data_IF_327710710668
#
_entry.id   IF_327710710668
#
_cell.length_a   1.000
_cell.length_b   1.000
_cell.length_c   1.000
_cell.angle_alpha   90.00
_cell.angle_beta   90.00
_cell.angle_gamma   90.00
#
_symmetry.space_group_name_H-M   'P 1'
#
loop_
_entity.id
_entity.type
_entity.pdbx_description
1 polymer ?
#
# COMPACT_ATOMS: atom_id res chain seq x y z
N UNK A 1 7.76 14.73 -14.55
CA UNK A 1 7.02 14.10 -13.57
C UNK A 1 5.42 14.51 -13.56
N UNK A 2 4.88 16.10 -13.92
CA UNK A 2 3.95 16.30 -14.25
C UNK A 2 2.95 15.55 -15.24
N UNK A 3 3.28 14.75 -16.25
CA UNK A 3 2.97 13.87 -17.17
C UNK A 3 2.37 12.92 -16.12
N UNK A 4 2.92 12.20 -15.00
CA UNK A 4 2.57 10.84 -14.44
C UNK A 4 1.26 11.30 -13.41
N UNK A 5 1.16 12.60 -12.63
CA UNK A 5 0.44 12.80 -12.21
C UNK A 5 -1.04 13.43 -12.97
N UNK A 6 -1.36 13.88 -13.86
CA UNK A 6 -2.30 14.07 -14.82
C UNK A 6 -3.23 12.62 -15.05
N UNK A 7 -3.51 12.11 -13.49
CA UNK A 7 -4.21 10.76 -14.40
C UNK A 7 -5.68 11.01 -14.16
N UNK A 8 -6.99 10.26 -14.65
CA UNK A 8 -7.88 10.02 -14.68
C UNK A 8 -8.69 8.40 -14.31
N UNK A 9 -9.56 8.22 -13.67
CA UNK A 9 -10.32 7.39 -13.80
C UNK A 9 -10.55 6.27 -14.98
N UNK A 10 -9.81 4.71 -14.91
CA UNK A 10 -9.57 3.77 -15.88
C UNK A 10 -10.17 3.42 -16.07
N UNK A 11 -11.57 2.87 -15.49
CA UNK A 11 -12.78 2.25 -15.41
C UNK A 11 -14.00 2.39 -14.84
N UNK A 12 -15.12 2.17 -15.44
CA UNK A 12 -16.01 2.78 -14.73
C UNK A 12 -16.53 1.81 -13.83
N UNK A 13 -17.39 1.58 -12.56
CA UNK A 13 -18.08 0.90 -11.74
C UNK A 13 -18.77 -0.30 -12.22
N UNK A 14 -19.34 -0.18 -13.31
CA UNK A 14 -20.10 -1.51 -13.73
C UNK A 14 -19.03 -2.10 -14.31
N UNK A 15 -18.02 -2.07 -14.68
CA UNK A 15 -17.02 -3.27 -15.02
C UNK A 15 -15.93 -3.61 -13.84
N UNK A 16 -16.40 -2.70 -12.79
CA UNK A 16 -15.85 -2.93 -11.55
C UNK A 16 -17.00 -4.84 -10.88
N UNK A 17 -17.55 -4.11 -10.87
CA UNK A 17 -18.95 -5.21 -10.29
C UNK A 17 -19.00 -5.94 -11.42
N UNK A 18 -19.05 -6.23 -12.33
CA UNK A 18 -18.75 -7.51 -13.81
C UNK A 18 -17.49 -8.32 -13.69
N UNK A 19 -16.39 -7.66 -12.69
CA UNK A 19 -15.14 -8.20 -12.65
C UNK A 19 -15.38 -8.77 -11.06
N UNK A 20 -16.28 -8.84 -10.45
CA UNK A 20 -16.52 -9.25 -9.32
C UNK A 20 -15.55 -8.33 -7.90
N UNK A 21 -15.00 -6.56 -7.95
CA UNK A 21 -14.10 -6.67 -7.61
C UNK A 21 -14.59 -6.22 -6.22
N UNK A 22 -13.37 -6.72 -5.10
CA UNK A 22 -13.81 -6.27 -3.78
C UNK A 22 -13.32 -4.87 -3.33
N UNK A 23 -12.28 -4.05 -4.35
CA UNK A 23 -11.92 -2.47 -4.09
C UNK A 23 -11.72 -2.09 -5.47
N UNK A 24 -11.62 -1.24 -5.04
CA UNK A 24 -11.13 -0.35 -6.40
C UNK A 24 -9.92 0.36 -5.42
N UNK A 25 -8.90 0.60 -6.53
CA UNK A 25 -7.85 1.12 -6.17
C UNK A 25 -7.72 2.45 -7.04
N UNK A 26 -6.92 3.83 -6.10
CA UNK A 26 -6.85 5.16 -7.68
C UNK A 26 -5.70 5.79 -6.73
N UNK A 27 -4.52 7.14 -7.14
CA UNK A 27 -3.71 7.26 -7.21
C UNK A 27 -4.27 8.64 -6.86
N UNK A 28 -3.61 9.02 -5.53
CA UNK A 28 -4.09 10.41 -5.31
C UNK A 28 -2.31 11.23 -5.08
N UNK A 29 -2.04 12.35 -5.68
CA UNK A 29 -1.02 13.04 -5.90
C UNK A 29 -1.02 14.35 -5.11
N UNK A 30 -1.11 14.63 -3.60
CA UNK A 30 -0.93 15.43 -2.77
C UNK A 30 0.11 16.23 -2.88
N UNK A 31 0.02 17.51 -3.63
CA UNK A 31 1.11 18.51 -3.30
C UNK A 31 1.37 18.40 -4.77
N UNK A 32 0.85 17.74 -5.61
CA UNK A 32 1.76 17.60 -7.45
C UNK A 32 0.38 19.02 -7.94
N UNK A 33 0.65 19.78 -9.28
CA UNK A 33 -0.22 19.83 -9.95
C UNK A 33 -1.42 19.42 -10.26
N UNK A 34 -1.72 18.44 -10.12
CA UNK A 34 -3.03 17.70 -10.57
C UNK A 34 -3.51 17.38 -9.14
N UNK A 35 -3.01 17.58 -7.77
CA UNK A 35 -3.77 17.14 -6.56
C UNK A 35 -5.40 17.65 -6.66
N UNK A 36 -5.87 18.58 -7.17
CA UNK A 36 -7.42 18.86 -7.47
C UNK A 36 -8.30 17.24 -7.96
N UNK A 37 -7.21 17.34 -9.07
CA UNK A 37 -7.75 16.40 -9.91
C UNK A 37 -8.06 14.26 -9.64
N UNK A 38 -6.24 14.39 -8.82
CA UNK A 38 -6.56 13.16 -8.32
C UNK A 38 -7.50 12.82 -6.91
N UNK A 39 -7.35 13.72 -6.32
CA UNK A 39 -9.02 14.05 -5.03
C UNK A 39 -10.07 14.04 -5.68
N UNK A 40 -10.68 14.55 -7.05
CA UNK A 40 -11.80 14.36 -7.64
C UNK A 40 -12.15 13.12 -8.22
N UNK A 41 -11.08 12.36 -8.85
CA UNK A 41 -11.20 11.14 -9.28
C UNK A 41 -11.28 10.08 -8.23
N UNK A 42 -10.51 10.07 -6.95
CA UNK A 42 -10.89 9.33 -5.98
C UNK A 42 -12.58 9.33 -5.05
N UNK A 43 -12.76 10.79 -5.33
CA UNK A 43 -13.90 11.13 -4.73
C UNK A 43 -15.49 10.86 -5.33
N UNK A 44 -14.84 10.78 -6.88
CA UNK A 44 -16.02 10.36 -7.36
C UNK A 44 -16.31 8.33 -7.88
N UNK A 45 -15.05 7.90 -7.63
CA UNK A 45 -15.02 6.54 -7.21
C UNK A 45 -15.78 6.23 -5.85
N UNK A 46 -15.47 6.82 -4.67
CA UNK A 46 -16.04 6.80 -3.92
C UNK A 46 -17.73 6.24 -3.91
N UNK A 47 -17.98 7.63 -3.97
CA UNK A 47 -19.48 7.98 -4.77
C UNK A 47 -20.39 6.95 -5.42
N UNK A 48 -19.28 6.39 -6.51
CA UNK A 48 -20.09 5.74 -7.32
C UNK A 48 -19.94 4.04 -6.88
N UNK A 49 -19.03 3.77 -5.72
CA UNK A 49 -18.40 2.35 -5.33
C UNK A 49 -19.55 2.29 -4.05
N UNK A 50 -19.71 3.51 -3.30
CA UNK A 50 -20.56 3.18 -2.10
C UNK A 50 -22.14 2.43 -2.59
N UNK A 51 -22.55 2.77 -3.32
CA UNK A 51 -23.92 2.63 -4.30
C UNK A 51 -23.97 0.71 -4.23
N UNK A 52 -22.91 0.23 -4.11
CA UNK A 52 -22.48 -1.02 -4.37
C UNK A 52 -22.49 -2.02 -3.46
N UNK A 53 -21.25 -1.11 -1.98
CA UNK A 53 -20.92 -1.87 -1.28
C UNK A 53 -19.53 -2.38 -1.21
N UNK A 54 -18.47 -2.02 -2.53
CA UNK A 54 -17.36 -1.79 -3.20
C UNK A 54 -16.83 -1.33 -2.16
N UNK A 55 -15.00 -1.26 -1.71
CA UNK A 55 -14.50 -0.44 -1.19
C UNK A 55 -13.31 0.58 -2.25
N UNK A 56 -13.32 1.01 -1.53
CA UNK A 56 -11.94 2.35 -2.73
C UNK A 56 -10.63 2.45 -1.68
N UNK A 57 -9.66 2.02 -2.05
CA UNK A 57 -8.34 2.39 -1.58
C UNK A 57 -7.23 3.47 -2.50
N UNK A 58 -7.71 4.78 -1.55
CA UNK A 58 -6.46 5.60 -1.69
C UNK A 58 -5.32 5.48 -1.56
N UNK A 59 -4.20 5.39 -3.00
CA UNK A 59 -2.93 5.54 -3.02
C UNK A 59 -1.97 6.61 -2.30
N UNK A 60 -1.09 6.81 -1.71
CA UNK A 60 -0.76 8.39 -1.61
C UNK A 60 0.26 8.01 -2.78
N UNK A 61 0.44 8.47 -3.66
CA UNK A 61 1.45 9.12 -5.22
C UNK A 61 2.22 10.11 -5.02
N UNK A 62 3.95 9.62 -4.25
CA UNK A 62 5.00 10.53 -4.45
C UNK A 62 5.56 10.78 -5.87
N UNK A 63 5.61 11.93 -6.21
CA UNK A 63 6.95 12.59 -7.28
C UNK A 63 8.59 12.50 -6.68
N UNK A 64 8.97 12.21 -7.79
CA UNK A 64 10.53 11.94 -7.27
C UNK A 64 10.93 13.04 -6.24
N UNK A 65 10.62 14.45 -6.53
CA UNK A 65 11.36 15.70 -5.57
C UNK A 65 10.50 15.41 -4.73
N UNK A 66 9.20 14.66 -4.20
CA UNK A 66 8.57 15.67 -2.98
C UNK A 66 9.66 14.60 -1.79
N UNK A 67 9.42 15.32 -0.69
CA UNK A 67 9.75 14.60 0.53
C UNK A 67 9.05 13.56 1.23
N UNK A 68 9.60 12.40 1.30
CA UNK A 68 8.73 11.26 1.71
C UNK A 68 9.12 11.17 3.33
N UNK A 69 8.65 12.20 4.35
CA UNK A 69 8.51 12.01 5.53
C UNK A 69 7.28 11.95 6.34
N UNK A 70 6.92 12.29 7.63
CA UNK A 70 6.06 11.65 8.18
C UNK A 70 4.85 12.03 8.18
N UNK A 71 5.23 13.81 8.37
CA UNK A 71 4.12 15.05 7.69
C UNK A 71 3.81 14.78 6.97
N UNK A 72 4.05 14.55 5.82
CA UNK A 72 3.69 14.66 4.15
C UNK A 72 2.66 13.28 4.54
N UNK A 73 3.02 12.29 5.33
CA UNK A 73 2.18 10.83 4.90
C UNK A 73 0.79 11.13 5.91
N UNK A 74 1.11 11.49 6.64
CA UNK A 74 0.01 12.20 8.03
C UNK A 74 -1.09 12.69 6.92
N UNK A 75 -0.83 14.12 6.29
CA UNK A 75 -1.49 15.03 5.58
C UNK A 75 -2.45 14.29 4.65
N UNK A 76 -1.59 13.54 3.76
CA UNK A 76 -2.43 12.78 2.64
C UNK A 76 -2.94 11.55 3.23
N UNK A 77 -2.62 10.77 4.04
CA UNK A 77 -3.15 9.81 4.40
C UNK A 77 -5.27 10.06 5.40
N UNK A 78 -4.63 11.18 5.49
CA UNK A 78 -5.57 11.64 6.52
C UNK A 78 -7.01 12.77 5.44
N UNK A 79 -6.21 13.25 4.68
CA UNK A 79 -7.08 13.55 3.60
C UNK A 79 -8.44 12.60 3.22
N UNK A 80 -7.85 11.73 2.50
CA UNK A 80 -7.70 10.41 2.06
C UNK A 80 -8.47 9.70 2.75
N UNK A 81 -8.96 9.78 3.69
CA UNK A 81 -9.77 9.15 4.80
C UNK A 81 -10.57 9.92 4.74
N UNK A 82 -10.54 11.11 5.13
CA UNK A 82 -12.04 12.36 5.22
C UNK A 82 -12.92 12.01 3.58
N UNK A 83 -12.34 12.01 3.23
CA UNK A 83 -13.29 12.41 1.87
C UNK A 83 -13.53 10.77 1.65
N UNK A 84 -13.79 9.80 2.26
CA UNK A 84 -14.16 8.74 2.44
C UNK A 84 -13.80 7.52 1.21
N UNK A 85 -12.27 7.21 1.36
CA UNK A 85 -11.14 6.30 1.21
C UNK A 85 -11.63 5.22 2.08
N UNK A 86 -11.89 3.77 1.69
CA UNK A 86 -12.11 3.08 2.66
C UNK A 86 -10.42 2.20 3.38
N UNK A 87 -9.84 2.26 2.83
CA UNK A 87 -8.36 1.74 2.87
C UNK A 87 -7.65 2.83 2.20
N UNK A 88 -6.18 3.03 3.17
CA UNK A 88 -5.25 3.86 2.29
C UNK A 88 -3.96 2.98 2.40
N UNK A 89 -3.13 3.30 1.06
CA UNK A 89 -2.04 2.53 0.73
C UNK A 89 -0.73 3.64 0.88
N UNK A 90 0.14 3.94 1.22
CA UNK A 90 1.40 4.47 1.95
C UNK A 90 2.27 3.85 2.01
N UNK A 91 3.72 4.86 1.78
CA UNK A 91 5.20 3.95 1.68
C UNK A 91 5.56 4.20 3.50
N UNK A 92 6.21 3.34 3.85
CA UNK A 92 5.99 3.08 5.05
C UNK A 92 7.60 4.45 5.36
N UNK A 93 7.88 4.90 6.49
CA UNK A 93 8.83 5.94 6.66
C UNK A 93 9.71 5.55 8.19
N UNK A 94 11.32 5.37 8.12
CA UNK A 94 11.56 5.06 8.93
C UNK A 94 11.21 5.42 10.25
N UNK A 95 10.97 6.88 10.68
CA UNK A 95 10.95 7.09 11.72
C UNK A 95 9.25 7.90 11.64
N UNK A 96 8.65 7.78 12.72
CA UNK A 96 7.25 8.56 13.24
C UNK A 96 5.83 8.11 12.35
N UNK A 97 6.42 6.70 11.50
CA UNK A 97 5.36 5.63 11.46
C UNK A 97 3.65 5.30 11.79
N UNK A 98 4.04 5.35 13.06
CA UNK A 98 3.27 4.87 13.86
C UNK A 98 2.10 6.48 14.18
N UNK A 99 2.74 7.37 13.80
CA UNK A 99 1.92 8.90 13.74
C UNK A 99 1.16 8.85 12.81
N UNK A 100 1.39 8.24 11.61
CA UNK A 100 0.69 8.17 9.98
C UNK A 100 -0.59 7.25 10.60
N UNK A 101 -0.51 5.98 10.50
CA UNK A 101 -1.25 4.73 11.45
C UNK A 101 -2.35 5.44 12.54
N UNK A 102 -1.66 5.97 13.49
CA UNK A 102 -2.70 6.28 14.48
C UNK A 102 -3.67 7.76 14.26
N UNK A 103 -3.11 7.93 13.21
CA UNK A 103 -4.10 9.49 12.42
C UNK A 103 -4.97 9.57 11.78
N UNK A 104 -4.79 8.16 11.19
CA UNK A 104 -5.79 7.67 9.49
C UNK A 104 -7.02 6.92 10.52
N UNK A 105 -7.70 7.23 10.00
CA UNK A 105 -9.15 6.68 10.62
C UNK A 105 -9.60 5.47 9.91
N UNK A 106 -9.24 4.64 9.01
CA UNK A 106 -9.49 3.90 7.88
C UNK A 106 -7.94 2.96 8.10
N UNK A 107 -8.19 1.53 7.66
CA UNK A 107 -6.43 0.70 7.60
C UNK A 107 -5.34 1.53 6.37
N UNK A 108 -4.59 1.33 7.20
CA UNK A 108 -3.05 1.64 6.28
C UNK A 108 -2.75 0.19 5.86
N UNK A 109 -2.14 0.01 4.62
CA UNK A 109 -1.22 -0.70 3.69
C UNK A 109 -0.09 -0.08 3.53
N UNK A 110 0.68 -0.67 3.74
CA UNK A 110 1.90 -0.22 3.13
C UNK A 110 2.72 -0.67 1.33
N UNK A 111 2.75 0.03 0.86
CA UNK A 111 3.76 -0.42 -0.23
C UNK A 111 5.03 -0.89 -0.25
N UNK A 112 5.37 -2.14 -0.68
CA UNK A 112 6.70 -2.26 -1.04
C UNK A 112 7.76 -1.55 -1.15
N UNK A 113 7.59 -0.94 -2.12
CA UNK A 113 8.72 0.39 -2.62
C UNK A 113 9.95 -0.58 -3.41
N UNK A 114 10.95 -0.01 -3.54
CA UNK A 114 12.09 -0.77 -4.39
C UNK A 114 12.11 -2.79 -4.29
N UNK A 115 12.88 -2.69 -4.95
CA UNK A 115 13.57 -4.34 -4.53
C UNK A 115 14.62 -4.19 -3.63
N UNK A 116 14.64 -4.57 -2.29
CA UNK A 116 15.17 -4.90 -1.19
C UNK A 116 15.78 -6.07 -1.19
N UNK A 117 17.19 -6.46 -0.12
CA UNK A 117 17.25 -8.01 0.31
C UNK A 117 16.22 -8.31 0.71
N UNK A 118 15.72 -9.44 1.00
CA UNK A 118 14.18 -10.64 1.94
C UNK A 118 14.21 -10.08 3.20
N UNK A 119 15.22 -9.97 3.44
CA UNK A 119 15.74 -9.64 5.23
C UNK A 119 14.99 -8.37 5.13
N UNK A 120 15.79 -7.36 4.86
CA UNK A 120 15.30 -5.96 4.70
C UNK A 120 13.68 -5.55 4.51
N UNK A 121 13.34 -6.61 3.31
CA UNK A 121 11.79 -6.28 3.45
C UNK A 121 10.81 -7.09 4.27
N UNK A 122 11.38 -7.97 4.55
CA UNK A 122 11.33 -8.38 5.88
C UNK A 122 10.74 -7.47 7.10
N UNK A 123 11.85 -6.86 7.59
CA UNK A 123 12.38 -6.01 8.21
C UNK A 123 11.14 -5.04 8.36
N UNK A 124 11.42 -4.27 6.87
CA UNK A 124 10.33 -3.11 6.87
C UNK A 124 8.54 -3.64 6.88
N UNK A 125 8.16 -4.28 6.25
CA UNK A 125 6.79 -5.35 6.87
C UNK A 125 7.09 -5.68 8.40
N UNK A 126 7.74 -6.15 8.96
CA UNK A 126 7.80 -6.26 10.44
C UNK A 126 7.32 -4.93 11.48
N UNK A 127 8.20 -3.99 10.79
CA UNK A 127 8.39 -3.04 12.00
C UNK A 127 7.00 -1.81 10.97
N UNK A 128 6.51 -1.66 9.88
CA UNK A 128 4.93 -1.56 9.56
C UNK A 128 3.76 -1.98 10.55
N UNK A 129 4.10 -3.44 10.86
CA UNK A 129 2.69 -4.15 11.14
C UNK A 129 3.11 -3.26 12.66
N UNK A 130 4.06 -3.91 13.47
CA UNK A 130 3.97 -3.36 15.04
C UNK A 130 3.67 -1.87 14.95
N UNK A 131 4.13 -1.22 14.33
CA UNK A 131 4.00 0.53 14.17
C UNK A 131 2.28 0.53 13.46
N UNK A 132 1.02 -0.32 13.40
CA UNK A 132 0.21 -0.34 13.40
C UNK A 132 -0.10 -0.04 11.78
N UNK A 133 0.69 -0.64 10.57
CA UNK A 133 -0.16 -1.17 9.97
C UNK A 133 -0.80 -1.98 9.60
N UNK A 134 -1.76 -2.28 8.96
CA UNK A 134 -2.75 -3.17 8.47
C UNK A 134 -2.73 -4.47 8.08
N UNK A 135 -1.56 -4.35 7.10
CA UNK A 135 -1.07 -4.84 6.10
C UNK A 135 0.19 -4.91 5.35
N UNK A 136 0.13 -5.59 4.00
CA UNK A 136 1.71 -5.13 2.73
C UNK A 136 0.90 -5.34 1.57
N UNK A 137 1.21 -4.14 0.84
CA UNK A 137 0.86 -4.12 -0.75
C UNK A 137 2.25 -4.04 -1.53
N UNK A 138 2.66 -5.77 -1.72
CA UNK A 138 4.18 -6.17 -2.07
C UNK A 138 4.31 -6.51 -3.22
N UNK A 139 4.61 -5.87 -4.50
CA UNK A 139 4.88 -5.95 -5.45
C UNK A 139 6.74 -6.44 -6.10
N UNK A 140 7.44 -5.96 -6.20
CA UNK A 140 8.74 -5.98 -6.57
C UNK A 140 9.81 -6.79 -5.56
N UNK A 141 9.13 -6.75 -4.36
CA UNK A 141 9.64 -7.53 -3.61
C UNK A 141 9.72 -8.81 -3.09
N UNK A 142 8.43 -9.39 -3.93
CA UNK A 142 8.22 -10.26 -4.38
C UNK A 142 8.55 -10.86 -5.43
N UNK A 143 7.92 -10.51 -6.75
CA UNK A 143 7.54 -11.02 -8.04
C UNK A 143 9.80 -11.15 -8.72
N UNK A 144 10.52 -9.85 -8.13
CA UNK A 144 11.51 -9.82 -8.33
C UNK A 144 12.70 -10.90 -7.43
N UNK A 145 12.16 -11.35 -6.23
CA UNK A 145 12.82 -12.18 -5.77
C UNK A 145 13.34 -13.57 -6.01
N UNK A 146 14.12 -14.26 -6.02
CA UNK A 146 14.72 -15.47 -6.14
C UNK A 146 13.75 -16.83 -6.48
N UNK A 147 13.38 -16.61 -4.72
CA UNK A 147 12.31 -17.50 -4.47
C UNK A 147 10.47 -17.03 -4.14
N UNK A 148 10.17 -16.00 -5.53
CA UNK A 148 8.57 -15.73 -4.89
C UNK A 148 7.65 -16.47 -4.01
N UNK A 149 7.38 -17.70 -4.39
CA UNK A 149 6.34 -18.12 -3.60
C UNK A 149 7.24 -18.19 -1.93
N UNK A 150 8.51 -18.76 -1.93
CA UNK A 150 8.91 -18.51 -0.07
C UNK A 150 8.65 -17.32 -0.05
N UNK A 151 9.07 -15.89 -0.51
CA UNK A 151 9.10 -14.99 -0.45
C UNK A 151 7.62 -14.64 0.40
N UNK A 152 6.28 -14.64 -0.54
CA UNK A 152 5.23 -14.58 -0.47
C UNK A 152 4.81 -15.17 0.80
N UNK A 153 4.87 -16.45 1.28
CA UNK A 153 4.67 -17.20 2.46
C UNK A 153 5.65 -16.61 3.52
N UNK A 154 7.05 -15.95 3.86
CA UNK A 154 7.42 -15.59 4.99
C UNK A 154 6.96 -14.27 4.86
N UNK A 155 6.66 -12.99 4.04
CA UNK A 155 5.87 -12.07 4.24
C UNK A 155 4.38 -12.26 5.14
N UNK A 156 3.61 -13.48 4.95
CA UNK A 156 2.38 -14.24 5.28
C UNK A 156 2.91 -14.28 6.80
N UNK A 157 3.88 -14.74 7.24
CA UNK A 157 4.56 -15.20 8.57
C UNK A 157 4.35 -14.03 9.77
N UNK A 158 4.90 -12.77 8.70
CA UNK A 158 5.18 -11.87 9.48
C UNK A 158 4.03 -10.91 9.56
N UNK A 159 3.18 -11.03 8.59
CA UNK A 159 1.50 -10.04 8.69
C UNK A 159 0.49 -10.77 9.43
N UNK A 160 0.73 -11.91 9.59
CA UNK A 160 -0.63 -12.70 9.79
C UNK A 160 -0.19 -14.06 11.01
N UNK A 161 1.51 -14.20 11.05
CA UNK A 161 1.79 -15.59 12.22
C UNK A 161 2.83 -14.71 13.14
N UNK A 162 2.99 -13.06 13.32
CA UNK A 162 3.49 -13.08 14.16
C UNK A 162 4.88 -13.19 14.57
N UNK A 163 5.60 -13.60 13.19
CA UNK A 163 7.09 -13.89 13.15
C UNK A 163 8.22 -12.77 13.08
N UNK A 164 9.07 -13.06 13.96
CA UNK A 164 10.11 -11.97 13.57
C UNK A 164 11.08 -11.95 12.49
N UNK A 165 11.92 -11.01 11.86
CA UNK A 165 12.35 -10.61 10.56
C UNK A 165 13.53 -11.72 10.33
N UNK A 166 13.78 -12.61 11.49
CA UNK A 166 14.99 -13.56 11.29
C UNK A 166 14.24 -14.73 11.41
N UNK A 167 12.95 -15.55 11.90
CA UNK A 167 12.20 -16.56 11.89
C UNK A 167 11.86 -16.49 10.42
N UNK A 168 10.86 -15.24 10.01
CA UNK A 168 10.46 -14.92 8.26
C UNK A 168 11.86 -15.37 7.35
N UNK A 169 12.65 -14.93 7.95
CA UNK A 169 14.05 -15.04 6.76
C UNK A 169 14.52 -16.76 6.46
N UNK A 170 14.32 -17.24 8.16
CA UNK A 170 14.83 -18.82 7.94
C UNK A 170 13.43 -19.25 7.35
N UNK A 171 12.45 -19.37 7.33
CA UNK A 171 11.31 -19.81 6.53
C UNK A 171 11.47 -19.83 5.22
N UNK A 172 11.90 -18.41 4.99
CA UNK A 172 12.38 -18.13 3.46
C UNK A 172 12.96 -19.04 2.81
N UNK A 173 14.26 -18.74 3.40
CA UNK A 173 15.48 -20.06 3.01
C UNK A 173 15.11 -21.59 3.42
N UNK A 174 13.73 -22.07 3.98
CA UNK A 174 13.96 -23.69 4.37
C UNK A 174 13.29 -23.74 3.06
N UNK A 175 12.30 -22.96 2.56
CA UNK A 175 11.29 -23.06 1.49
C UNK A 175 11.75 -23.03 0.24
N UNK A 176 12.66 -22.02 0.03
CA UNK A 176 13.76 -21.60 -1.41
C UNK A 176 14.20 -23.19 -1.65
N UNK A 177 15.13 -23.71 -0.45
CA UNK A 177 15.82 -24.95 -0.27
C UNK A 177 14.89 -26.07 -0.49
N UNK A 178 14.11 -26.16 -0.31
CA UNK A 178 12.74 -27.46 -0.81
C UNK A 178 12.39 -27.31 -2.25
N UNK A 179 12.55 -26.44 -2.92
CA UNK A 179 12.37 -26.27 -4.18
C UNK A 179 10.75 -25.67 -4.74
N UNK A 180 10.50 -25.18 -3.80
CA UNK A 180 8.73 -24.44 -3.86
C UNK A 180 8.81 -22.43 -4.61
N UNK A 181 8.93 -22.96 -5.70
CA UNK A 181 9.14 -22.14 -7.20
C UNK A 181 7.74 -21.27 -7.40
#
# INVERSE_FOLDING_TARGET
FEPLSNESTALNIEEAIRLNASILAVQVFIGSAYERQSLKNMTDLVDAASRYGIGVMGVVAVGRAMARNAQYFRLATRIMAELGANVVKCYYTDEGFETITSCCPVPIVIAGGKKLPELDALKMSYNAIQQGASGVDMGRNIFQSDAPISMMQAVQGVVHGGLTPEQAYEKYNDLKAQGTK
#
